data_IF_868736371449
#
_entry.id   IF_868736371449
#
_cell.length_a   1.000
_cell.length_b   1.000
_cell.length_c   1.000
_cell.angle_alpha   90.00
_cell.angle_beta   90.00
_cell.angle_gamma   90.00
#
_symmetry.space_group_name_H-M   'P 1'
#
loop_
_entity.id
_entity.type
_entity.pdbx_description
1 polymer ?
#
# COMPACT_ATOMS: atom_id res chain seq x y z
N UNK A 1 1.44 -5.39 9.39
CA UNK A 1 1.42 -5.33 10.21
C UNK A 1 0.74 -7.33 10.52
N UNK A 2 2.00 -7.43 11.56
CA UNK A 2 1.81 -9.52 11.20
C UNK A 2 0.33 -9.12 12.29
N UNK A 3 -0.40 -10.38 10.86
CA UNK A 3 -2.13 -11.12 11.48
C UNK A 3 -2.01 -11.40 12.82
N UNK A 4 -1.12 -12.33 13.59
CA UNK A 4 -0.59 -12.52 15.07
C UNK A 4 -1.07 -11.76 15.42
N UNK A 5 -0.08 -10.12 15.38
CA UNK A 5 -0.05 -8.71 16.29
C UNK A 5 -1.50 -8.55 16.35
N UNK A 6 -1.72 -7.89 14.74
CA UNK A 6 -3.55 -8.02 15.23
C UNK A 6 -4.49 -8.52 15.61
N UNK A 7 -4.27 -10.00 15.48
CA UNK A 7 -5.60 -10.98 16.39
C UNK A 7 -5.18 -10.70 18.15
N UNK A 8 -3.86 -10.75 18.23
CA UNK A 8 -3.59 -10.12 19.94
C UNK A 8 -3.57 -8.74 20.13
N UNK A 9 -3.71 -7.38 19.70
CA UNK A 9 -4.53 -6.78 19.96
C UNK A 9 -5.88 -6.22 19.77
N UNK A 10 -6.67 -7.01 18.95
CA UNK A 10 -8.27 -6.97 19.02
C UNK A 10 -8.40 -7.89 20.49
N UNK A 11 -7.89 -9.13 20.41
CA UNK A 11 -7.75 -9.93 21.86
C UNK A 11 -8.07 -9.22 23.21
N UNK A 12 -6.41 -8.20 23.46
CA UNK A 12 -6.35 -7.78 24.42
C UNK A 12 -7.00 -6.86 24.65
N UNK A 13 -7.35 -5.45 23.58
CA UNK A 13 -8.33 -4.26 23.67
C UNK A 13 -9.69 -4.67 23.66
N UNK A 14 -10.25 -5.90 23.16
CA UNK A 14 -11.58 -6.73 23.60
C UNK A 14 -11.34 -7.08 25.09
N UNK A 15 -10.57 -7.83 25.90
CA UNK A 15 -10.44 -8.24 26.80
C UNK A 15 -10.67 -6.91 28.21
N UNK A 16 -9.78 -6.36 27.57
CA UNK A 16 -9.26 -5.03 28.42
C UNK A 16 -10.71 -3.90 28.55
N UNK A 17 -11.77 -3.95 27.43
CA UNK A 17 -12.84 -3.31 27.42
C UNK A 17 -13.97 -3.76 28.14
N UNK A 18 -14.12 -5.51 28.29
CA UNK A 18 -14.60 -6.23 28.80
C UNK A 18 -14.46 -6.10 30.01
N UNK A 19 -13.24 -5.93 30.72
CA UNK A 19 -13.01 -6.19 31.66
C UNK A 19 -13.32 -4.70 32.66
N UNK A 20 -13.39 -3.46 31.87
CA UNK A 20 -13.72 -2.06 32.53
C UNK A 20 -15.06 -2.12 32.41
N UNK A 21 -15.92 -2.44 31.01
CA UNK A 21 -16.76 -2.77 31.73
C UNK A 21 -17.74 -3.75 32.59
N UNK A 22 -17.31 -4.93 32.99
CA UNK A 22 -17.49 -6.19 34.29
C UNK A 22 -17.00 -5.14 35.38
N UNK A 23 -16.28 -4.25 35.56
CA UNK A 23 -16.03 -3.42 36.75
C UNK A 23 -17.01 -2.56 37.51
N UNK A 24 -17.33 -1.64 36.01
CA UNK A 24 -18.27 -0.23 36.35
C UNK A 24 -19.72 -1.07 36.30
N UNK A 25 -19.90 -2.45 35.87
CA UNK A 25 -20.75 -3.20 36.03
C UNK A 25 -21.18 -3.72 37.86
N UNK A 26 -20.02 -3.69 38.65
CA UNK A 26 -19.83 -4.20 40.22
C UNK A 26 -21.11 -2.66 41.39
N UNK A 27 -21.07 -1.43 39.81
CA UNK A 27 -21.43 -0.38 41.03
C UNK A 27 -22.39 0.34 40.32
N UNK A 28 -23.11 -0.46 39.20
CA UNK A 28 -24.24 -0.03 38.56
C UNK A 28 -25.17 -0.94 39.15
N UNK A 29 -26.87 0.29 39.54
CA UNK A 29 -27.56 -0.32 39.23
C UNK A 29 -28.59 -1.12 38.86
N UNK A 30 -29.79 -1.85 39.35
CA UNK A 30 -30.51 -2.92 38.65
C UNK A 30 -30.97 -2.16 37.37
N UNK A 31 -30.97 -2.37 36.03
CA UNK A 31 -31.54 -2.42 35.25
C UNK A 31 -31.16 -0.74 34.53
N UNK A 32 -29.01 -0.67 35.28
CA UNK A 32 -28.49 0.61 34.57
C UNK A 32 -28.68 1.90 34.69
N UNK A 33 -27.33 2.46 33.96
CA UNK A 33 -27.76 4.32 34.25
C UNK A 33 -28.74 4.88 33.78
N UNK A 34 -29.35 4.16 32.85
CA UNK A 34 -30.32 4.85 32.10
C UNK A 34 -31.87 4.33 31.97
N UNK A 35 -32.04 5.59 32.38
CA UNK A 35 -33.86 5.83 33.31
C UNK A 35 -34.94 5.23 32.07
N UNK A 36 -34.52 5.29 30.61
CA UNK A 36 -35.09 4.92 29.31
C UNK A 36 -34.14 4.23 28.81
N UNK A 37 -33.38 2.92 28.46
CA UNK A 37 -32.60 2.38 27.87
C UNK A 37 -33.24 2.39 26.48
N UNK A 38 -34.71 2.41 26.00
CA UNK A 38 -34.96 2.82 24.43
C UNK A 38 -34.40 3.82 24.16
N UNK A 39 -34.91 4.95 24.33
CA UNK A 39 -34.33 6.37 24.49
C UNK A 39 -32.70 6.17 24.18
N UNK A 40 -31.88 5.85 24.96
CA UNK A 40 -30.34 5.52 25.26
C UNK A 40 -29.93 4.82 23.84
N UNK A 41 -30.33 3.79 23.79
CA UNK A 41 -30.34 2.94 22.72
C UNK A 41 -30.68 3.45 21.60
N UNK A 42 -31.56 4.52 20.77
CA UNK A 42 -31.65 5.30 20.06
C UNK A 42 -30.89 6.27 19.65
N UNK A 43 -30.24 6.87 20.67
CA UNK A 43 -29.11 7.61 20.66
C UNK A 43 -27.91 7.42 20.14
N UNK A 44 -28.00 5.92 20.96
CA UNK A 44 -26.26 5.23 20.69
C UNK A 44 -26.33 4.74 19.06
N UNK A 45 -27.61 4.51 18.63
CA UNK A 45 -27.48 3.50 17.38
C UNK A 45 -27.26 5.06 15.95
N UNK A 46 -27.74 6.49 16.24
CA UNK A 46 -27.16 7.25 15.37
C UNK A 46 -26.00 7.56 15.98
N UNK A 47 -25.21 7.54 16.70
CA UNK A 47 -23.63 7.53 17.10
C UNK A 47 -23.16 6.99 16.54
N UNK A 48 -22.98 5.38 16.78
CA UNK A 48 -22.69 4.22 15.92
C UNK A 48 -23.18 4.17 14.45
N UNK A 49 -23.75 4.34 13.79
CA UNK A 49 -24.08 4.87 12.39
C UNK A 49 -23.41 5.93 11.98
N UNK A 50 -23.45 6.82 12.29
CA UNK A 50 -22.44 7.77 11.89
C UNK A 50 -21.13 7.61 11.88
N UNK A 51 -20.73 6.89 12.72
CA UNK A 51 -18.98 6.33 13.04
C UNK A 51 -18.86 5.27 12.05
N UNK A 52 -19.80 4.14 11.95
CA UNK A 52 -20.04 3.46 10.76
C UNK A 52 -19.23 3.54 9.66
N UNK A 53 -20.59 4.68 8.93
CA UNK A 53 -20.77 5.17 8.27
C UNK A 53 -19.26 6.03 7.72
N UNK A 54 -19.00 6.86 8.47
CA UNK A 54 -17.28 7.70 8.24
C UNK A 54 -16.06 6.80 7.81
N UNK A 55 -16.13 5.88 9.01
CA UNK A 55 -15.24 4.36 9.03
C UNK A 55 -15.12 3.45 7.75
N UNK A 56 -16.21 3.45 7.42
CA UNK A 56 -16.41 2.64 5.69
C UNK A 56 -15.73 3.41 4.90
N UNK A 57 -16.11 4.51 4.99
CA UNK A 57 -15.90 5.67 3.53
C UNK A 57 -14.28 5.74 3.74
N UNK A 58 -13.87 5.93 4.84
CA UNK A 58 -12.16 5.81 5.43
C UNK A 58 -11.77 4.45 4.88
N UNK A 59 -11.97 3.23 5.26
CA UNK A 59 -11.37 2.27 4.57
C UNK A 59 -11.58 2.12 2.83
N UNK A 60 -12.82 2.66 2.58
CA UNK A 60 -12.59 2.45 1.13
C UNK A 60 -11.88 3.11 0.15
N UNK A 61 -11.38 4.86 0.75
CA UNK A 61 -10.15 5.67 0.56
C UNK A 61 -9.06 5.01 0.45
N UNK A 62 -8.89 4.41 1.76
CA UNK A 62 -7.55 3.66 2.05
C UNK A 62 -7.22 2.58 1.20
N UNK A 63 -8.48 1.43 0.75
CA UNK A 63 -8.28 0.57 -0.19
C UNK A 63 -8.40 1.03 -1.71
N UNK A 64 -8.94 1.80 -1.97
CA UNK A 64 -8.62 2.75 -3.18
C UNK A 64 -6.91 3.34 -3.74
N UNK A 65 -6.38 3.53 -2.71
CA UNK A 65 -5.31 4.30 -2.66
C UNK A 65 -4.26 2.78 -2.62
N UNK A 66 -4.37 2.01 -1.93
CA UNK A 66 -3.33 0.91 -1.51
C UNK A 66 -3.57 0.34 -3.06
N UNK A 67 -4.81 0.17 -4.33
CA UNK A 67 -5.18 -1.10 -5.01
C UNK A 67 -4.38 0.11 -5.95
N UNK A 68 -4.41 1.55 -5.87
CA UNK A 68 -4.13 2.41 -7.14
C UNK A 68 -2.56 2.40 -6.97
N UNK A 69 -1.96 2.11 -5.91
CA UNK A 69 -0.46 1.73 -5.59
C UNK A 69 0.32 0.33 -6.08
N UNK A 70 -0.52 -0.66 -6.16
CA UNK A 70 -0.16 -2.12 -6.60
C UNK A 70 -0.91 -2.03 -8.06
N UNK A 71 -1.79 -1.13 -8.96
CA UNK A 71 -1.99 -0.62 -9.99
C UNK A 71 -0.73 -0.46 -11.04
N UNK A 72 -0.26 0.84 -10.28
CA UNK A 72 1.24 1.59 -10.88
C UNK A 72 2.21 0.53 -10.36
N UNK A 73 2.35 -0.25 -9.66
CA UNK A 73 3.68 -0.96 -9.60
C UNK A 73 3.42 -2.45 -10.92
N UNK A 74 2.20 -2.22 -11.00
CA UNK A 74 2.17 -3.40 -12.06
C UNK A 74 2.33 -3.08 -13.86
N UNK A 75 1.64 -2.24 -14.01
CA UNK A 75 1.56 -1.11 -14.68
C UNK A 75 2.93 -0.71 -15.23
N UNK A 76 3.79 0.07 -14.13
CA UNK A 76 5.57 -0.09 -14.57
C UNK A 76 5.86 -1.11 -14.86
N UNK A 77 6.13 -2.31 -13.67
CA UNK A 77 6.54 -3.70 -14.49
C UNK A 77 6.43 -3.76 -16.05
N UNK A 78 4.97 -3.74 -16.73
CA UNK A 78 4.28 -3.67 -17.73
C UNK A 78 5.26 -2.91 -19.13
N UNK A 79 5.28 -1.91 -18.66
CA UNK A 79 5.54 -0.94 -19.51
C UNK A 79 7.36 -0.84 -20.13
N UNK A 80 7.82 -1.22 -18.54
CA UNK A 80 9.00 -1.88 -18.66
C UNK A 80 9.66 -2.53 -19.43
N UNK A 81 9.18 -4.07 -19.61
CA UNK A 81 8.90 -5.10 -20.62
C UNK A 81 8.50 -4.15 -21.91
N UNK A 82 7.73 -3.60 -22.15
CA UNK A 82 7.37 -3.47 -23.50
C UNK A 82 7.90 -2.16 -24.25
N UNK A 83 9.02 -1.46 -23.22
CA UNK A 83 10.41 -0.35 -23.55
C UNK A 83 11.25 -1.56 -24.25
N UNK A 84 11.49 -2.35 -23.78
CA UNK A 84 12.18 -3.58 -24.24
C UNK A 84 12.47 -3.70 -25.10
N UNK A 85 11.14 -4.52 -25.68
CA UNK A 85 10.76 -4.58 -27.15
C UNK A 85 11.16 -3.36 -27.81
N UNK A 86 10.30 -2.60 -27.80
CA UNK A 86 10.90 -0.97 -28.28
C UNK A 86 12.09 -0.35 -28.73
N UNK A 87 13.12 -0.54 -27.87
CA UNK A 87 14.43 -0.23 -28.13
C UNK A 87 14.93 -1.39 -29.04
N UNK A 88 14.70 -2.57 -29.24
CA UNK A 88 14.91 -3.44 -30.05
C UNK A 88 14.60 -3.43 -32.02
N UNK A 89 13.77 -1.57 -32.06
CA UNK A 89 13.61 -1.09 -32.85
C UNK A 89 14.05 0.14 -33.40
N UNK A 90 15.12 0.31 -32.39
CA UNK A 90 15.60 1.49 -32.85
C UNK A 90 17.04 1.14 -33.50
N UNK A 91 18.05 2.34 -33.32
CA UNK A 91 19.55 2.07 -33.87
C UNK A 91 20.08 1.36 -33.17
N UNK A 92 21.00 0.30 -34.04
CA UNK A 92 22.33 0.05 -33.09
C UNK A 92 23.14 1.10 -32.80
N UNK A 93 23.99 0.85 -31.68
CA UNK A 93 24.24 0.45 -30.45
C UNK A 93 23.24 0.99 -29.66
N UNK A 94 22.09 2.07 -29.40
CA UNK A 94 21.29 2.70 -28.71
C UNK A 94 20.28 1.25 -28.17
N UNK A 95 19.83 0.49 -29.03
CA UNK A 95 19.21 -0.35 -28.66
C UNK A 95 19.59 -1.77 -27.72
N UNK A 96 20.56 -2.11 -27.58
CA UNK A 96 21.55 -2.91 -26.69
C UNK A 96 21.29 -2.34 -24.85
N UNK A 97 22.39 -0.79 -25.47
CA UNK A 97 22.51 0.08 -24.37
C UNK A 97 21.15 0.55 -23.64
N UNK A 98 20.15 0.97 -24.32
CA UNK A 98 18.53 0.78 -23.29
C UNK A 98 17.94 -0.27 -23.06
N UNK A 99 18.46 -1.28 -23.73
CA UNK A 99 17.85 -2.65 -22.85
C UNK A 99 18.53 -2.91 -21.53
N UNK A 100 20.08 -2.64 -21.60
CA UNK A 100 20.62 -3.04 -20.53
C UNK A 100 20.20 -1.83 -18.82
N UNK A 101 19.74 -0.92 -19.36
CA UNK A 101 19.36 0.55 -18.48
C UNK A 101 18.28 0.30 -18.29
N UNK A 102 17.72 -0.40 -18.91
CA UNK A 102 15.99 -1.02 -18.55
C UNK A 102 16.11 -2.10 -17.18
N UNK A 103 16.57 -3.53 -17.77
CA UNK A 103 17.52 -4.36 -16.86
C UNK A 103 17.64 -3.67 -15.20
N UNK A 104 18.49 -2.89 -15.19
CA UNK A 104 18.82 -2.16 -14.55
C UNK A 104 17.95 -1.19 -13.56
N UNK A 105 17.10 -0.49 -14.48
CA UNK A 105 16.17 0.46 -13.35
C UNK A 105 14.93 -0.71 -13.10
N UNK A 106 14.51 -2.09 -13.65
CA UNK A 106 14.11 -3.12 -12.98
C UNK A 106 14.27 -3.64 -12.01
N UNK A 107 16.05 -4.32 -11.70
CA UNK A 107 16.41 -4.45 -10.95
C UNK A 107 16.33 -3.59 -9.93
N UNK A 108 16.76 -1.94 -9.78
CA UNK A 108 16.87 -0.85 -9.31
C UNK A 108 14.90 -0.77 -8.37
N UNK A 109 14.27 -0.76 -9.00
CA UNK A 109 12.82 -0.72 -8.63
C UNK A 109 12.45 -2.10 -7.69
N UNK A 110 12.88 -3.49 -8.25
CA UNK A 110 12.34 -4.45 -7.26
C UNK A 110 13.46 -4.53 -5.86
N UNK A 111 14.42 -4.04 -6.58
CA UNK A 111 15.94 -4.32 -5.14
C UNK A 111 15.80 -3.36 -4.14
N UNK A 112 16.91 -1.74 -4.59
CA UNK A 112 17.15 -1.03 -3.81
C UNK A 112 15.35 0.10 -3.49
N UNK A 113 14.74 0.23 -4.34
CA UNK A 113 13.63 1.23 -4.47
C UNK A 113 12.80 0.70 -3.32
N UNK A 114 12.23 -0.76 -3.38
CA UNK A 114 11.50 -1.39 -2.76
C UNK A 114 11.74 -1.67 -1.66
N UNK A 115 13.02 -1.76 -1.21
CA UNK A 115 13.29 -1.71 0.73
C UNK A 115 13.41 0.09 1.08
N UNK A 116 13.50 0.75 0.18
CA UNK A 116 13.42 2.18 0.65
C UNK A 116 11.89 2.46 0.92
N UNK A 117 11.22 1.70 0.29
CA UNK A 117 9.68 1.85 0.35
C UNK A 117 9.08 1.27 1.86
N UNK A 118 9.79 0.09 2.09
CA UNK A 118 9.77 -0.72 2.81
C UNK A 118 10.18 0.08 4.21
N UNK A 119 10.80 1.14 4.02
CA UNK A 119 11.70 1.78 5.34
C UNK A 119 10.78 2.95 5.71
N UNK A 120 10.07 3.35 4.39
CA UNK A 120 9.46 4.51 4.32
C UNK A 120 10.49 5.76 4.08
N UNK A 121 11.44 6.03 3.21
CA UNK A 121 12.94 6.64 2.89
C UNK A 121 12.98 7.31 1.91
N UNK A 122 12.29 6.21 0.89
CA UNK A 122 12.72 6.47 -0.94
C UNK A 122 11.89 7.89 -0.98
N UNK A 123 10.83 8.54 -0.64
CA UNK A 123 10.95 9.99 -0.78
C UNK A 123 10.72 10.30 -2.44
N UNK A 124 10.79 11.31 -2.64
CA UNK A 124 10.88 11.67 -4.47
C UNK A 124 12.11 11.10 -4.76
N UNK A 125 13.32 10.73 -4.21
CA UNK A 125 14.48 10.04 -5.31
C UNK A 125 14.07 9.55 -6.38
N UNK A 126 14.65 10.01 -7.32
CA UNK A 126 14.89 9.83 -8.90
C UNK A 126 15.33 8.30 -9.12
N UNK A 127 14.99 7.27 -9.84
CA UNK A 127 15.51 6.15 -9.73
C UNK A 127 17.08 6.81 -11.48
N UNK A 128 18.02 6.36 -10.63
CA UNK A 128 19.39 6.64 -11.28
C UNK A 128 19.16 6.45 -13.14
N UNK A 129 18.48 5.22 -13.37
CA UNK A 129 18.67 4.62 -14.95
C UNK A 129 17.47 5.65 -15.25
N UNK A 130 16.57 6.04 -14.62
CA UNK A 130 16.08 7.39 -15.38
C UNK A 130 16.98 7.90 -15.90
N UNK A 131 17.71 8.63 -15.75
CA UNK A 131 18.47 10.21 -15.89
C UNK A 131 19.24 8.85 -17.29
N UNK A 132 19.71 7.81 -17.01
CA UNK A 132 20.73 7.10 -18.07
C UNK A 132 19.95 6.51 -19.17
N UNK A 133 18.71 6.42 -19.28
CA UNK A 133 17.67 6.06 -20.09
C UNK A 133 17.57 7.59 -21.08
N UNK A 134 17.28 8.45 -20.21
CA UNK A 134 17.45 9.89 -21.14
C UNK A 134 18.50 10.28 -21.51
N UNK A 135 19.77 10.16 -21.32
CA UNK A 135 21.10 10.16 -21.81
C UNK A 135 20.44 9.43 -23.19
N UNK A 136 20.78 8.02 -22.96
CA UNK A 136 20.92 7.53 -24.22
C UNK A 136 20.14 7.64 -25.16
N UNK A 137 18.77 7.95 -24.97
CA UNK A 137 17.54 8.12 -26.23
C UNK A 137 17.64 9.26 -26.86
N UNK A 138 18.98 10.70 -26.40
CA UNK A 138 18.71 12.00 -26.61
C UNK A 138 20.07 11.54 -27.99
N UNK A 139 20.95 10.37 -27.89
CA UNK A 139 21.80 10.46 -28.97
C UNK A 139 21.52 9.85 -30.21
N UNK A 140 19.68 8.81 -30.44
CA UNK A 140 18.92 8.21 -31.21
C UNK A 140 18.83 8.78 -32.22
N UNK A 141 19.32 8.70 -33.19
CA UNK A 141 19.12 9.36 -34.45
C UNK A 141 18.48 8.48 -35.46
N UNK A 142 17.13 8.78 -35.66
CA UNK A 142 16.21 7.69 -36.34
C UNK A 142 16.22 7.90 -37.72
N UNK A 143 16.76 6.59 -38.77
CA UNK A 143 16.89 6.94 -40.25
C UNK A 143 15.75 6.07 -40.55
N UNK A 144 15.25 5.55 -40.48
CA UNK A 144 13.85 4.87 -40.73
C UNK A 144 12.69 5.34 -40.46
N UNK A 145 11.88 4.89 -41.24
CA UNK A 145 9.86 4.88 -40.65
C UNK A 145 9.54 4.40 -39.74
N UNK A 146 10.31 3.29 -39.20
CA UNK A 146 10.35 2.16 -38.10
C UNK A 146 10.78 3.10 -37.04
N UNK A 147 12.07 3.43 -36.87
CA UNK A 147 12.93 3.64 -35.86
C UNK A 147 12.07 5.10 -35.20
N UNK A 148 11.61 5.95 -36.21
CA UNK A 148 10.88 7.20 -36.22
C UNK A 148 9.40 6.76 -35.34
N UNK A 149 8.98 5.99 -36.02
CA UNK A 149 8.00 5.29 -34.94
C UNK A 149 7.78 5.11 -33.29
N UNK A 150 9.18 4.47 -33.70
CA UNK A 150 9.82 2.92 -32.14
C UNK A 150 9.98 4.45 -31.33
N UNK A 151 11.05 5.43 -31.82
CA UNK A 151 11.45 6.74 -31.28
C UNK A 151 9.97 7.43 -30.30
N UNK A 152 8.80 7.54 -31.63
CA UNK A 152 7.72 8.84 -30.51
C UNK A 152 6.83 7.43 -29.58
N UNK A 153 6.72 6.25 -30.19
CA UNK A 153 6.34 5.15 -29.00
C UNK A 153 7.16 4.91 -28.05
N UNK A 154 8.53 5.37 -27.49
CA UNK A 154 9.54 5.35 -26.63
C UNK A 154 9.17 6.03 -25.72
N UNK A 155 9.37 7.87 -26.27
CA UNK A 155 8.52 8.77 -25.64
C UNK A 155 7.57 8.91 -24.75
N UNK A 156 6.25 8.10 -25.66
CA UNK A 156 5.38 7.99 -25.03
C UNK A 156 5.62 6.98 -23.64
N UNK A 157 5.91 5.69 -24.05
CA UNK A 157 6.07 4.47 -22.93
C UNK A 157 7.39 5.54 -21.87
N UNK A 158 7.97 6.53 -21.87
CA UNK A 158 8.80 7.68 -20.98
C UNK A 158 7.87 8.09 -20.11
N UNK A 159 6.90 8.92 -20.53
CA UNK A 159 5.87 8.83 -19.47
C UNK A 159 4.90 8.74 -18.90
N UNK A 160 4.49 7.60 -19.73
CA UNK A 160 3.52 6.57 -18.89
C UNK A 160 4.00 5.45 -17.79
N UNK A 161 5.69 5.17 -18.12
CA UNK A 161 6.49 5.04 -16.85
C UNK A 161 6.55 5.49 -15.52
N UNK A 162 6.94 6.39 -15.78
CA UNK A 162 6.73 7.88 -14.91
C UNK A 162 5.24 7.92 -14.01
N UNK A 163 4.52 8.16 -14.54
CA UNK A 163 2.90 8.12 -14.11
C UNK A 163 2.65 7.15 -13.41
N UNK A 164 3.14 5.21 -13.75
CA UNK A 164 3.12 4.53 -13.26
C UNK A 164 3.66 4.81 -11.75
N UNK A 165 4.85 4.95 -12.12
CA UNK A 165 6.07 4.98 -10.59
C UNK A 165 5.49 5.92 -10.19
N UNK A 166 4.68 7.28 -10.31
CA UNK A 166 3.93 7.90 -9.36
C UNK A 166 2.89 7.47 -8.42
N UNK A 167 2.14 6.59 -9.33
CA UNK A 167 1.16 5.41 -8.65
C UNK A 167 1.52 4.32 -7.35
N UNK A 168 2.19 3.94 -8.36
CA UNK A 168 3.27 2.85 -7.20
C UNK A 168 3.73 3.71 -5.97
N UNK A 169 4.36 4.72 -6.04
CA UNK A 169 4.85 5.48 -5.02
C UNK A 169 3.63 6.68 -4.37
N UNK A 170 3.06 6.52 -4.37
CA UNK A 170 1.78 7.35 -3.91
C UNK A 170 1.19 6.89 -2.89
N UNK A 171 1.14 5.58 -2.34
CA UNK A 171 1.00 4.77 -1.55
C UNK A 171 2.25 4.57 -0.60
N UNK A 172 2.98 5.48 -1.01
CA UNK A 172 4.07 4.51 -0.02
C UNK A 172 4.45 6.17 1.51
N UNK A 173 3.78 7.47 1.49
CA UNK A 173 3.70 8.21 2.51
C UNK A 173 2.41 8.33 3.58
N UNK A 174 1.56 7.20 3.28
CA UNK A 174 -0.15 7.65 3.86
C UNK A 174 -0.61 8.36 3.94
N UNK A 175 -2.36 7.97 2.87
CA UNK A 175 -3.44 8.31 2.78
C UNK A 175 -4.39 9.40 3.32
N UNK A 176 -4.10 8.67 5.06
CA UNK A 176 -4.55 9.12 5.61
C UNK A 176 -4.23 10.38 6.83
N UNK A 177 -5.04 11.73 6.66
CA UNK A 177 -4.08 12.63 7.54
C UNK A 177 -4.29 12.52 8.77
N UNK A 178 -3.42 13.06 9.55
CA UNK A 178 -3.48 12.92 11.23
C UNK A 178 -4.86 13.58 11.86
N UNK A 179 -5.68 14.58 11.04
CA UNK A 179 -6.89 14.65 11.46
C UNK A 179 -7.88 13.64 11.58
N UNK A 180 -7.91 13.08 10.73
CA UNK A 180 -9.08 11.48 10.54
C UNK A 180 -8.33 10.89 11.20
N UNK A 181 -7.50 10.51 11.96
CA UNK A 181 -7.13 9.76 12.74
C UNK A 181 -7.44 9.74 14.42
N UNK A 182 -7.25 11.19 14.25
CA UNK A 182 -7.77 12.19 15.86
C UNK A 182 -9.19 12.18 15.94
N UNK A 183 -10.08 12.30 15.05
CA UNK A 183 -11.52 11.88 14.61
C UNK A 183 -12.03 10.32 14.96
N UNK A 184 -11.53 9.92 14.52
CA UNK A 184 -12.01 8.29 14.37
C UNK A 184 -11.49 7.72 16.06
N UNK A 185 -10.25 8.00 16.23
CA UNK A 185 -10.23 7.83 17.76
C UNK A 185 -11.02 8.34 18.67
N UNK A 186 -11.16 9.84 18.50
CA UNK A 186 -12.55 9.94 19.87
C UNK A 186 -13.68 9.72 19.73
N UNK A 187 -14.44 9.18 18.32
CA UNK A 187 -15.78 9.35 18.37
C UNK A 187 -15.66 7.47 18.59
N UNK A 188 -14.27 6.45 18.61
CA UNK A 188 -14.34 5.02 18.76
C UNK A 188 -14.15 5.39 20.70
N UNK A 189 -13.49 6.47 21.25
CA UNK A 189 -13.97 6.42 22.35
C UNK A 189 -14.96 6.39 23.28
N UNK A 190 -15.02 7.70 22.47
CA UNK A 190 -17.12 8.24 22.98
C UNK A 190 -17.86 7.07 22.94
N UNK A 191 -17.88 6.22 21.78
CA UNK A 191 -18.84 4.90 21.59
C UNK A 191 -18.62 4.51 22.82
N UNK A 192 -17.17 3.73 23.44
CA UNK A 192 -16.60 2.68 24.29
C UNK A 192 -17.04 3.63 25.59
N UNK A 193 -17.27 4.67 25.75
CA UNK A 193 -17.77 5.55 26.93
C UNK A 193 -19.34 5.35 26.82
N UNK A 194 -19.36 5.61 26.29
CA UNK A 194 -21.14 5.33 25.95
C UNK A 194 -21.84 4.07 26.48
N UNK A 195 -21.11 2.92 26.18
CA UNK A 195 -21.11 2.19 26.02
C UNK A 195 -20.95 1.88 27.61
N UNK A 196 -20.34 2.05 28.54
CA UNK A 196 -20.20 1.59 29.77
C UNK A 196 -21.37 2.19 30.90
N UNK A 197 -22.22 2.98 30.09
CA UNK A 197 -23.43 3.60 30.96
C UNK A 197 -24.40 2.52 30.35
N UNK A 198 -24.63 1.19 29.49
CA UNK A 198 -25.87 0.50 29.61
C UNK A 198 -24.99 -0.56 30.33
N UNK A 199 -24.52 -0.72 31.64
CA UNK A 199 -23.42 -1.59 32.32
C UNK A 199 -25.23 -1.93 33.00
N UNK A 200 -25.20 -2.96 33.61
CA UNK A 200 -26.39 -3.13 34.50
C UNK A 200 -26.00 -4.84 35.06
N UNK A 201 -26.21 -4.33 36.71
CA UNK A 201 -26.03 -5.42 37.42
C UNK A 201 -27.07 -7.04 37.49
N UNK A 202 -28.18 -7.03 37.42
CA UNK A 202 -29.14 -7.47 37.02
C UNK A 202 -29.12 -8.37 35.82
N UNK A 203 -28.26 -8.14 35.00
CA UNK A 203 -27.80 -8.43 33.43
C UNK A 203 -26.63 -9.93 33.48
N UNK A 204 -27.17 -10.65 32.79
CA UNK A 204 -26.20 -11.65 32.48
C UNK A 204 -24.47 -11.69 32.30
N UNK A 205 -23.86 -11.82 32.74
CA UNK A 205 -21.86 -11.48 32.83
C UNK A 205 -22.04 -11.57 31.09
N UNK A 206 -22.29 -12.51 31.23
CA UNK A 206 -22.04 -13.12 29.33
C UNK A 206 -22.77 -12.45 28.23
N UNK A 207 -23.55 -11.55 28.53
CA UNK A 207 -24.54 -10.90 27.98
C UNK A 207 -23.55 -9.35 27.65
N UNK A 208 -23.60 -9.01 29.15
CA UNK A 208 -22.85 -8.09 29.24
C UNK A 208 -21.42 -7.75 28.53
N UNK A 209 -20.56 -8.66 28.50
CA UNK A 209 -19.35 -9.39 27.77
C UNK A 209 -19.65 -9.23 26.49
N UNK A 210 -20.51 -9.84 26.13
CA UNK A 210 -20.69 -10.42 24.34
C UNK A 210 -21.05 -8.69 23.76
N UNK A 211 -22.11 -7.91 24.24
CA UNK A 211 -22.19 -6.80 23.96
C UNK A 211 -20.79 -5.46 23.80
N UNK A 212 -20.52 -5.75 25.00
CA UNK A 212 -18.88 -4.66 24.65
C UNK A 212 -18.49 -5.37 23.88
N UNK A 213 -18.00 -6.57 24.12
CA UNK A 213 -16.86 -7.54 23.07
C UNK A 213 -17.07 -7.50 22.07
N UNK A 214 -18.10 -7.41 21.44
CA UNK A 214 -18.34 -7.34 19.88
C UNK A 214 -17.88 -6.42 18.95
N UNK A 215 -18.86 -4.72 19.33
CA UNK A 215 -18.75 -3.93 19.31
C UNK A 215 -17.32 -3.32 19.66
N UNK A 216 -16.46 -3.27 20.71
CA UNK A 216 -14.88 -2.54 20.14
C UNK A 216 -14.12 -3.77 19.78
N UNK A 217 -14.55 -5.25 19.65
CA UNK A 217 -13.77 -6.14 18.87
C UNK A 217 -13.72 -5.47 17.03
N UNK A 218 -15.05 -5.21 16.42
CA UNK A 218 -15.20 -4.62 15.57
C UNK A 218 -14.59 -3.42 15.07
N UNK A 219 -14.65 -2.51 15.83
CA UNK A 219 -14.03 -1.06 15.67
C UNK A 219 -12.75 -1.23 15.80
N UNK A 220 -12.34 -2.53 16.67
CA UNK A 220 -10.81 -2.09 17.18
C UNK A 220 -10.04 -2.66 15.50
N UNK A 221 -10.60 -3.88 14.85
CA UNK A 221 -10.14 -4.73 13.70
C UNK A 221 -10.45 -3.88 12.63
N UNK A 222 -11.70 -2.91 12.42
CA UNK A 222 -12.05 -1.98 10.96
C UNK A 222 -10.48 -1.00 11.55
N UNK A 223 -10.23 -0.40 12.68
CA UNK A 223 -9.08 0.63 12.79
C UNK A 223 -7.80 0.03 12.42
N UNK A 224 -7.37 -1.29 12.39
CA UNK A 224 -6.33 -1.78 12.48
C UNK A 224 -6.64 -2.01 10.74
N UNK A 225 -7.17 -2.59 9.91
CA UNK A 225 -7.74 -2.46 9.15
C UNK A 225 -7.46 -1.41 7.70
N UNK A 226 -7.88 0.14 8.46
CA UNK A 226 -7.52 1.55 7.76
C UNK A 226 -6.21 1.75 8.03
N UNK A 227 -5.50 1.35 8.98
CA UNK A 227 -4.00 1.05 9.38
C UNK A 227 -3.24 0.03 8.40
N UNK A 228 -4.03 -0.69 7.93
CA UNK A 228 -2.93 -1.53 7.34
C UNK A 228 -3.06 -1.39 5.56
N UNK A 229 -4.30 -0.84 5.37
CA UNK A 229 -3.91 -0.29 4.06
C UNK A 229 -3.71 0.98 4.07
N UNK A 230 -3.73 2.01 4.66
CA UNK A 230 -2.59 3.22 4.65
C UNK A 230 -1.19 2.97 4.55
N UNK A 231 -0.23 2.05 5.39
CA UNK A 231 0.61 1.42 4.73
C UNK A 231 1.03 0.37 3.96
N UNK A 232 0.94 0.77 3.07
CA UNK A 232 0.90 -0.69 1.98
C UNK A 232 1.95 -1.88 2.00
N UNK A 233 3.27 -1.04 2.10
CA UNK A 233 4.66 -1.14 1.78
C UNK A 233 5.57 -1.75 2.94
N UNK A 234 5.03 -3.39 3.14
CA UNK A 234 6.01 -4.34 3.83
C UNK A 234 5.82 -5.13 4.25
N UNK A 235 6.88 -6.19 4.27
CA UNK A 235 6.87 -7.52 4.62
C UNK A 235 5.72 -8.42 4.74
N UNK A 236 5.26 -8.06 5.69
CA UNK A 236 3.85 -8.57 6.22
C UNK A 236 2.74 -9.03 5.15
N UNK A 237 1.74 -9.76 5.23
CA UNK A 237 0.41 -10.39 5.14
C UNK A 237 -0.21 -9.16 4.74
N UNK A 238 -0.70 -8.87 3.03
CA UNK A 238 -1.57 -7.56 2.61
C UNK A 238 -0.30 -6.96 2.38
N UNK A 239 0.89 -6.60 2.21
CA UNK A 239 1.61 -6.05 2.29
C UNK A 239 2.28 -6.18 0.85
N UNK A 240 2.09 -4.92 -0.41
CA UNK A 240 2.75 -5.46 -1.29
C UNK A 240 4.04 -5.43 -2.04
N UNK A 241 4.46 -6.31 -2.76
CA UNK A 241 6.05 -6.89 -2.89
C UNK A 241 6.04 -6.59 -4.45
N UNK A 242 7.63 -6.33 -4.50
CA UNK A 242 8.07 -6.61 -5.78
C UNK A 242 7.80 -7.46 -6.89
N UNK A 243 6.33 -8.40 -6.71
CA UNK A 243 6.28 -9.62 -8.10
C UNK A 243 6.14 -9.04 -9.14
N UNK A 244 5.59 -7.72 -9.55
CA UNK A 244 5.16 -7.53 -10.87
C UNK A 244 6.61 -7.67 -11.49
N UNK A 245 7.34 -6.68 -10.99
CA UNK A 245 8.95 -6.21 -11.82
C UNK A 245 9.85 -7.48 -11.39
N UNK A 246 9.78 -8.20 -10.54
CA UNK A 246 11.01 -9.85 -10.18
C UNK A 246 10.23 -10.75 -11.22
N UNK A 247 8.79 -10.40 -11.77
CA UNK A 247 8.49 -11.41 -13.47
C UNK A 247 8.60 -10.95 -14.16
N UNK A 248 9.12 -9.64 -14.50
CA UNK A 248 9.13 -8.90 -15.89
C UNK A 248 10.79 -9.27 -16.23
N UNK A 249 11.47 -9.09 -14.96
CA UNK A 249 12.80 -9.47 -15.24
C UNK A 249 13.04 -10.72 -15.78
N UNK A 250 12.30 -11.45 -15.47
CA UNK A 250 12.34 -13.24 -15.82
C UNK A 250 12.20 -13.54 -17.19
N UNK A 251 11.12 -12.28 -17.57
CA UNK A 251 10.48 -12.49 -19.06
C UNK A 251 11.59 -11.78 -19.87
N UNK A 252 12.01 -11.32 -19.61
CA UNK A 252 12.73 -9.80 -20.48
C UNK A 252 14.66 -10.92 -20.42
N UNK A 253 14.67 -11.54 -19.37
CA UNK A 253 15.81 -12.87 -19.51
C UNK A 253 15.61 -13.51 -20.37
N UNK A 254 14.65 -14.28 -20.62
CA UNK A 254 14.53 -15.35 -21.38
C UNK A 254 14.03 -14.94 -23.08
N UNK A 255 13.50 -13.94 -22.85
CA UNK A 255 13.56 -12.67 -24.22
C UNK A 255 14.80 -12.64 -25.09
N UNK A 256 15.63 -12.16 -24.34
CA UNK A 256 17.43 -11.80 -24.71
C UNK A 256 17.83 -12.82 -24.94
N UNK A 257 17.66 -14.13 -24.25
CA UNK A 257 18.46 -14.93 -24.55
C UNK A 257 17.99 -15.96 -25.84
N UNK A 258 16.06 -16.05 -26.36
CA UNK A 258 15.92 -16.49 -27.47
C UNK A 258 16.65 -15.11 -28.68
N UNK A 259 16.86 -14.35 -28.64
CA UNK A 259 17.55 -13.18 -29.18
C UNK A 259 18.91 -13.32 -29.73
N UNK A 260 19.23 -13.49 -28.41
CA UNK A 260 21.23 -14.12 -29.06
C UNK A 260 21.66 -13.09 -28.61
N UNK A 261 20.86 -12.23 -27.67
CA UNK A 261 22.05 -10.64 -26.88
C UNK A 261 22.41 -11.41 -25.34
N UNK A 262 23.49 -11.11 -25.08
CA UNK A 262 24.32 -12.08 -24.32
C UNK A 262 25.05 -10.46 -23.50
N UNK A 263 25.09 -9.52 -23.63
CA UNK A 263 25.63 -8.18 -23.10
C UNK A 263 25.55 -8.16 -21.57
N UNK A 264 26.43 -8.40 -21.06
CA UNK A 264 25.84 -8.12 -19.56
C UNK A 264 25.59 -6.47 -19.30
N UNK A 265 24.35 -6.15 -17.73
CA UNK A 265 23.94 -5.39 -18.19
C UNK A 265 25.05 -4.46 -17.35
N UNK A 266 24.23 -3.64 -17.21
CA UNK A 266 25.88 -1.97 -16.51
C UNK A 266 25.56 -1.77 -14.84
N UNK A 267 24.52 -2.96 -14.58
CA UNK A 267 24.94 -2.96 -13.04
C UNK A 267 24.43 -4.44 -12.64
N UNK A 268 24.93 -4.59 -10.80
CA UNK A 268 24.55 -5.72 -10.41
C UNK A 268 22.93 -6.06 -10.55
N UNK A 269 22.81 -7.45 -9.73
CA UNK A 269 21.18 -7.67 -9.16
C UNK A 269 20.35 -6.80 -8.49
N UNK A 270 20.72 -5.90 -8.21
CA UNK A 270 19.85 -4.92 -7.29
C UNK A 270 19.89 -3.56 -8.06
N UNK A 271 20.48 -3.35 -9.14
CA UNK A 271 20.02 -2.43 -10.26
C UNK A 271 21.39 -1.41 -9.65
N UNK A 272 22.62 -1.57 -8.55
CA UNK A 272 23.53 -0.71 -8.50
C UNK A 272 24.57 -0.99 -9.53
N UNK A 273 24.68 0.48 -10.44
CA UNK A 273 25.78 0.74 -11.46
C UNK A 273 27.22 0.17 -10.92
N UNK A 274 27.28 -1.22 -11.56
CA UNK A 274 28.63 -1.40 -11.74
C UNK A 274 30.15 -0.34 -11.25
N UNK A 275 30.87 -0.09 -10.49
CA UNK A 275 31.59 0.89 -11.06
C UNK A 275 32.72 0.55 -12.00
N UNK A 276 32.57 1.71 -13.38
CA UNK A 276 33.75 1.39 -14.25
C UNK A 276 35.04 1.31 -13.54
N UNK A 277 35.26 0.62 -13.81
CA UNK A 277 37.03 0.61 -13.65
C UNK A 277 37.51 1.65 -13.74
N UNK A 278 38.24 2.30 -12.92
CA UNK A 278 39.21 3.54 -13.02
C UNK A 278 40.24 3.05 -13.82
#
# INVERSE_FOLDING_TARGET
>A
MNIVVAAVVVIAVTAVAVGVMLLVRRGAPDGGYFHDGDRAAGVFGVLATGFAVLLGFVVFLAFTSYDAARVGAEDEALIVAQQVETAQLLPAPQAAELTGELVCYARSVAGVQWERMYAGTLGEELNPWGAELFRTIRTVEPTTSVQESAFDTWLSQTSDREAARNDRIHGAVGVIPAPMWIVLLFASVLIFFYMLFFADSGEAIQVQALLMGTVVSVITALLLLVQALNDPFHPGVGGLQPVAMERVLQVIDQELELVGTDDPPPCDDRGIALEAGR
#
